data_IF_014242525449
#
_entry.id   IF_014242525449
#
_cell.length_a   1.000
_cell.length_b   1.000
_cell.length_c   1.000
_cell.angle_alpha   90.00
_cell.angle_beta   90.00
_cell.angle_gamma   90.00
#
_symmetry.space_group_name_H-M   'P 1'
#
loop_
_entity.id
_entity.type
_entity.pdbx_description
1 polymer ?
#
# COMPACT_ATOMS: atom_id res chain seq x y z
N UNK A 1 -26.90 1.37 5.50
CA UNK A 1 -26.13 1.84 4.55
C UNK A 1 -24.85 0.99 4.64
N UNK A 2 -24.89 -0.39 5.17
CA UNK A 2 -23.95 -1.41 5.13
C UNK A 2 -23.34 -1.94 4.44
N UNK A 3 -23.18 -2.17 3.14
CA UNK A 3 -22.08 -1.83 2.02
C UNK A 3 -21.08 -1.03 1.49
N UNK A 4 -21.32 0.18 2.34
CA UNK A 4 -20.62 1.27 2.19
C UNK A 4 -19.46 0.91 3.27
N UNK A 5 -19.94 0.73 4.64
CA UNK A 5 -19.40 0.60 5.59
C UNK A 5 -18.11 -0.34 5.61
N UNK A 6 -18.30 -1.50 5.03
CA UNK A 6 -17.80 -2.79 4.23
C UNK A 6 -16.72 -2.56 3.43
N UNK A 7 -17.14 -2.08 2.85
CA UNK A 7 -16.32 -1.17 1.24
C UNK A 7 -14.90 -0.83 2.15
N UNK A 8 -15.72 0.10 3.53
CA UNK A 8 -14.36 1.00 4.03
C UNK A 8 -13.48 -0.07 5.04
N UNK A 9 -13.75 -0.93 5.36
CA UNK A 9 -13.27 -1.89 6.01
C UNK A 9 -12.52 -2.61 5.48
N UNK A 10 -12.36 -3.13 4.22
CA UNK A 10 -11.71 -3.49 3.23
C UNK A 10 -10.75 -3.15 2.78
N UNK A 11 -10.74 -1.88 2.50
CA UNK A 11 -9.94 -0.84 1.95
C UNK A 11 -9.03 -0.56 2.98
N UNK A 12 -9.63 -0.54 4.50
CA UNK A 12 -8.25 -0.46 5.83
C UNK A 12 -7.19 -1.77 5.29
N UNK A 13 -8.11 -3.46 5.16
CA UNK A 13 -7.32 -3.93 5.63
C UNK A 13 -6.55 -3.93 4.33
N UNK A 14 -6.65 -3.70 3.25
CA UNK A 14 -5.66 -3.71 1.59
C UNK A 14 -4.82 -2.54 2.30
N UNK A 15 -5.07 -1.31 2.86
CA UNK A 15 -4.14 -0.33 3.16
C UNK A 15 -2.89 -0.88 4.34
N UNK A 16 -3.68 -1.31 5.08
CA UNK A 16 -2.82 -2.26 6.22
C UNK A 16 -1.56 -3.14 6.01
N UNK A 17 -1.94 -3.79 4.28
CA UNK A 17 -1.42 -5.07 3.91
C UNK A 17 -0.56 -4.25 2.98
N UNK A 18 -0.46 -3.35 2.42
CA UNK A 18 0.16 -2.67 1.44
C UNK A 18 1.58 -2.07 2.27
N UNK A 19 1.29 -1.27 3.37
CA UNK A 19 2.12 -0.51 4.07
C UNK A 19 3.05 -1.57 4.54
N UNK A 20 2.94 -2.77 4.86
CA UNK A 20 3.28 -3.65 5.63
C UNK A 20 4.83 -4.47 4.62
N UNK A 21 3.85 -4.25 3.36
CA UNK A 21 5.03 -4.79 2.26
C UNK A 21 5.86 -4.31 1.70
N UNK A 22 4.99 -2.60 1.98
CA UNK A 22 6.59 -1.65 1.14
C UNK A 22 7.84 -1.59 2.43
N UNK A 23 7.40 -1.89 3.78
CA UNK A 23 8.37 -2.17 5.04
C UNK A 23 9.46 -3.22 4.68
N UNK A 24 8.93 -4.01 4.31
CA UNK A 24 9.39 -4.78 4.31
C UNK A 24 10.26 -5.05 2.88
N UNK A 25 10.01 -4.65 2.08
CA UNK A 25 10.81 -4.33 0.30
C UNK A 25 11.88 -3.40 1.12
N UNK A 26 11.82 -2.37 1.89
CA UNK A 26 12.68 -0.95 2.58
C UNK A 26 13.41 -1.92 3.45
N UNK A 27 12.97 -3.32 4.28
CA UNK A 27 14.09 -3.25 5.03
C UNK A 27 15.36 -4.22 4.53
N UNK A 28 14.81 -4.82 3.12
CA UNK A 28 16.29 -5.37 2.21
C UNK A 28 16.29 -6.55 3.05
N UNK A 29 14.98 -7.36 3.34
CA UNK A 29 14.51 -8.29 3.06
C UNK A 29 13.97 -9.37 2.02
N UNK A 30 14.79 -8.67 1.06
CA UNK A 30 14.73 -9.04 -0.66
C UNK A 30 16.11 -10.29 -0.56
N UNK A 31 15.76 -11.04 -1.14
CA UNK A 31 16.86 -12.25 -1.48
C UNK A 31 17.91 -10.98 -2.92
N UNK A 32 19.26 -11.64 -2.21
CA UNK A 32 20.01 -11.20 -2.65
C UNK A 32 20.55 -10.74 -4.24
N UNK A 33 19.89 -10.78 -4.69
CA UNK A 33 20.23 -10.86 -6.39
C UNK A 33 19.93 -9.62 -7.29
N UNK A 34 20.52 -9.81 -8.29
CA UNK A 34 21.76 -8.87 -8.73
C UNK A 34 20.96 -7.58 -9.01
N UNK A 35 21.09 -5.93 -8.75
CA UNK A 35 21.18 -4.38 -9.72
C UNK A 35 20.00 -4.30 -10.49
N UNK A 36 19.83 -5.31 -11.22
CA UNK A 36 18.20 -5.11 -11.97
C UNK A 36 16.93 -5.27 -11.31
N UNK A 37 17.53 -6.29 -10.11
CA UNK A 37 15.88 -6.19 -9.35
C UNK A 37 15.72 -5.01 -8.28
N UNK A 38 16.70 -4.36 -7.95
CA UNK A 38 16.93 -3.61 -7.15
C UNK A 38 16.06 -1.94 -7.55
N UNK A 39 15.89 -1.60 -9.08
CA UNK A 39 15.55 -0.74 -9.27
C UNK A 39 14.26 -1.07 -9.99
N UNK A 40 13.56 -2.54 -10.14
CA UNK A 40 12.47 -2.71 -10.00
C UNK A 40 11.78 -2.70 -8.93
N UNK A 41 12.37 -2.90 -7.38
CA UNK A 41 11.82 -2.60 -6.11
C UNK A 41 11.59 -1.51 -5.77
N UNK A 42 12.60 -0.78 -6.50
CA UNK A 42 12.44 0.73 -5.78
C UNK A 42 11.02 1.30 -6.56
N UNK A 43 11.01 0.98 -7.85
CA UNK A 43 9.81 1.58 -8.72
C UNK A 43 8.82 0.76 -8.26
N UNK A 44 8.73 -0.35 -7.45
CA UNK A 44 7.41 -0.86 -7.49
C UNK A 44 6.71 -0.25 -6.32
N UNK A 45 7.83 0.16 -4.63
CA UNK A 45 8.01 1.04 -3.42
C UNK A 45 6.50 2.41 -3.79
N UNK A 46 7.83 2.64 -4.91
CA UNK A 46 7.42 4.42 -5.06
C UNK A 46 5.94 4.33 -5.76
N UNK A 47 5.54 3.48 -6.74
CA UNK A 47 4.01 2.82 -7.20
C UNK A 47 3.16 2.37 -6.18
N UNK A 48 3.79 1.61 -4.77
CA UNK A 48 2.38 1.46 -4.01
C UNK A 48 2.75 2.20 -3.10
N UNK A 49 3.13 3.46 -2.85
CA UNK A 49 3.08 4.44 -2.03
C UNK A 49 2.42 4.97 -2.39
N UNK A 50 2.29 5.48 -4.18
CA UNK A 50 1.33 6.32 -4.58
C UNK A 50 -0.19 5.52 -4.39
N UNK A 51 -0.36 4.89 -4.29
CA UNK A 51 -1.61 3.74 -3.78
C UNK A 51 -2.20 3.98 -2.76
N UNK A 52 -1.20 4.02 -1.67
CA UNK A 52 -1.29 4.12 -0.48
C UNK A 52 -2.16 5.47 -0.04
N UNK A 53 -1.23 6.59 -0.89
CA UNK A 53 -1.51 8.43 -0.60
C UNK A 53 -3.13 8.27 -1.26
N UNK A 54 -3.51 7.86 -2.29
CA UNK A 54 -4.74 7.55 -3.23
C UNK A 54 -5.83 7.11 -2.08
N UNK A 55 -5.33 6.18 -1.64
CA UNK A 55 -6.69 5.30 -0.45
C UNK A 55 -6.65 5.45 0.63
N UNK A 56 -5.56 6.28 0.96
CA UNK A 56 -5.56 7.26 2.16
C UNK A 56 -6.19 8.32 2.32
N UNK A 57 -6.57 9.19 1.36
CA UNK A 57 -7.26 10.39 0.40
C UNK A 57 -9.04 9.80 0.58
N UNK A 58 -9.19 8.71 -0.44
CA UNK A 58 -10.93 8.21 -0.41
C UNK A 58 -11.17 7.62 1.45
N UNK A 59 -10.30 7.07 1.95
CA UNK A 59 -10.83 6.84 3.51
C UNK A 59 -11.11 8.06 3.84
N UNK A 60 -10.40 9.14 3.56
CA UNK A 60 -10.53 10.75 4.89
C UNK A 60 -12.25 10.97 4.39
N UNK A 61 -12.26 10.92 2.98
CA UNK A 61 -13.42 11.53 2.45
C UNK A 61 -14.37 10.56 2.85
N UNK A 62 -14.49 9.54 2.58
CA UNK A 62 -15.61 8.50 3.33
C UNK A 62 -15.36 8.71 5.32
N UNK A 63 -14.49 8.66 5.79
CA UNK A 63 -14.58 8.88 7.24
C UNK A 63 -15.81 10.19 7.52
N UNK A 64 -15.53 11.73 7.01
CA UNK A 64 -15.98 12.53 6.82
C UNK A 64 -17.59 12.82 6.61
N UNK A 65 -18.12 11.63 5.64
CA UNK A 65 -19.37 11.64 5.05
C UNK A 65 -20.33 10.69 6.31
#
# INVERSE_FOLDING_TARGET
>A
MEPVKDLVEDWIAMRSTLVRQVEKLKSGQLPSEPRTVEVTAEATIIRVEVCIRELNALLKEYARA
#
